data_IF_512270538316
#
_entry.id   IF_512270538316
#
_cell.length_a   1.000
_cell.length_b   1.000
_cell.length_c   1.000
_cell.angle_alpha   90.00
_cell.angle_beta   90.00
_cell.angle_gamma   90.00
#
_symmetry.space_group_name_H-M   'P 1'
#
loop_
_entity.id
_entity.type
_entity.pdbx_description
1 polymer ?
#
# COMPACT_ATOMS: atom_id res chain seq x y z
N UNK A 1 -15.48 17.38 19.14
CA UNK A 1 -14.82 17.50 20.35
C UNK A 1 -15.89 16.68 21.18
N UNK A 2 -17.16 17.39 21.81
CA UNK A 2 -18.02 17.12 22.73
C UNK A 2 -18.63 15.45 22.72
N UNK A 3 -19.06 15.44 20.91
CA UNK A 3 -19.83 14.39 20.52
C UNK A 3 -18.87 12.94 20.50
N UNK A 4 -17.75 13.08 20.12
CA UNK A 4 -16.44 11.99 20.08
C UNK A 4 -16.55 11.96 21.62
N UNK A 5 -16.23 12.55 22.25
CA UNK A 5 -16.03 12.36 23.33
C UNK A 5 -16.96 11.58 24.25
N UNK A 6 -18.36 12.09 24.02
CA UNK A 6 -19.68 11.51 24.44
C UNK A 6 -19.52 10.38 23.63
N UNK A 7 -19.24 9.80 22.41
CA UNK A 7 -19.21 8.93 22.03
C UNK A 7 -18.63 7.64 22.69
N UNK A 8 -17.10 8.14 22.87
CA UNK A 8 -16.04 7.11 23.90
C UNK A 8 -16.68 6.35 25.00
N UNK A 9 -17.45 7.86 25.64
CA UNK A 9 -18.08 7.38 26.76
C UNK A 9 -19.00 6.51 26.91
N UNK A 10 -19.91 6.62 26.08
CA UNK A 10 -20.86 5.84 25.99
C UNK A 10 -20.08 4.24 25.32
N UNK A 11 -19.86 4.65 24.04
CA UNK A 11 -18.69 2.72 23.90
C UNK A 11 -18.05 1.94 25.34
N UNK A 12 -17.23 3.15 25.93
CA UNK A 12 -16.41 2.34 27.31
C UNK A 12 -17.73 2.02 28.13
N UNK A 13 -18.79 2.86 28.25
CA UNK A 13 -20.09 2.48 29.23
C UNK A 13 -20.55 0.75 28.91
N UNK A 14 -20.65 0.97 27.36
CA UNK A 14 -21.30 -0.27 26.61
C UNK A 14 -20.18 -1.35 26.84
N UNK A 15 -18.95 -1.53 26.75
CA UNK A 15 -17.49 -2.10 26.65
C UNK A 15 -17.62 -2.62 27.96
N UNK A 16 -17.74 -1.78 29.09
CA UNK A 16 -17.62 -2.25 30.50
C UNK A 16 -18.88 -3.33 30.78
N UNK A 17 -19.74 -3.46 29.82
CA UNK A 17 -21.42 -4.60 30.22
C UNK A 17 -21.03 -5.37 29.27
N UNK A 18 -20.72 -5.52 28.18
CA UNK A 18 -20.44 -6.46 27.07
C UNK A 18 -18.78 -7.39 27.48
N UNK A 19 -18.68 -8.42 27.65
CA UNK A 19 -17.86 -9.02 27.92
C UNK A 19 -16.82 -10.11 26.82
N UNK A 20 -17.87 -9.75 25.58
CA UNK A 20 -17.64 -10.35 24.40
C UNK A 20 -17.17 -9.63 23.02
N UNK A 21 -16.62 -9.61 22.45
CA UNK A 21 -16.27 -8.82 21.06
C UNK A 21 -17.95 -9.35 20.35
N UNK A 22 -18.18 -8.14 19.71
CA UNK A 22 -19.13 -8.91 18.75
C UNK A 22 -18.97 -8.03 16.88
N UNK A 23 -19.70 -8.02 16.83
CA UNK A 23 -19.51 -7.36 14.94
C UNK A 23 -19.73 -5.86 15.06
N UNK A 24 -20.51 -5.27 15.76
CA UNK A 24 -20.87 -4.13 15.82
C UNK A 24 -19.60 -3.71 16.73
N UNK A 25 -19.40 -3.95 17.47
CA UNK A 25 -18.46 -3.15 18.48
C UNK A 25 -16.84 -3.28 17.39
N UNK A 26 -16.69 -4.35 16.58
CA UNK A 26 -15.33 -4.33 15.96
C UNK A 26 -15.71 -3.12 14.93
N UNK A 27 -16.69 -2.71 14.24
CA UNK A 27 -17.44 -2.17 13.47
C UNK A 27 -16.69 -0.31 13.78
N UNK A 28 -17.05 -0.40 15.30
CA UNK A 28 -17.49 0.74 15.73
C UNK A 28 -15.75 1.07 15.69
N UNK A 29 -14.97 0.43 16.43
CA UNK A 29 -13.40 0.54 16.73
C UNK A 29 -12.40 0.87 15.21
N UNK A 30 -13.02 0.02 13.99
CA UNK A 30 -12.37 0.51 13.23
C UNK A 30 -13.15 2.14 12.59
N UNK A 31 -14.18 2.39 12.90
CA UNK A 31 -14.28 4.01 12.64
C UNK A 31 -14.05 4.59 13.12
N UNK A 32 -14.09 4.44 14.76
CA UNK A 32 -13.20 5.42 15.76
C UNK A 32 -11.67 5.48 15.61
N UNK A 33 -10.91 4.28 15.48
CA UNK A 33 -9.67 4.60 14.80
C UNK A 33 -9.08 4.97 14.14
N UNK A 34 -9.83 4.49 12.71
CA UNK A 34 -9.68 5.05 11.67
C UNK A 34 -9.85 7.08 11.35
N UNK A 35 -10.93 7.34 12.36
CA UNK A 35 -10.78 8.94 12.23
C UNK A 35 -10.15 9.58 13.62
N UNK A 36 -9.53 8.92 14.08
CA UNK A 36 -8.54 9.95 15.04
C UNK A 36 -7.56 10.98 14.42
N UNK A 37 -7.05 10.57 13.59
CA UNK A 37 -6.26 11.63 12.95
C UNK A 37 -7.13 12.54 12.34
N UNK A 38 -8.19 12.43 12.33
CA UNK A 38 -9.02 13.41 11.28
C UNK A 38 -9.39 14.90 12.33
N UNK A 39 -8.99 14.32 14.00
CA UNK A 39 -9.29 15.30 15.06
C UNK A 39 -8.17 15.61 15.62
N UNK A 40 -6.75 14.76 15.58
CA UNK A 40 -5.71 14.98 16.41
C UNK A 40 -5.07 14.48 15.50
N UNK A 41 -3.81 15.30 14.48
CA UNK A 41 -3.18 14.58 13.56
C UNK A 41 -2.16 13.91 13.88
N UNK A 42 -2.04 13.86 14.88
CA UNK A 42 -1.00 12.84 15.85
C UNK A 42 -1.27 11.89 16.72
N UNK A 43 -2.67 11.69 17.03
CA UNK A 43 -3.19 10.09 17.26
C UNK A 43 -3.42 9.49 16.09
N UNK A 44 -2.49 8.47 15.74
CA UNK A 44 -3.20 7.48 14.67
C UNK A 44 -4.26 6.51 15.25
N UNK A 45 -4.74 6.61 16.25
CA UNK A 45 -5.63 5.06 16.61
C UNK A 45 -4.95 4.07 17.01
N UNK A 46 -3.33 4.10 17.37
CA UNK A 46 -2.68 2.80 17.48
C UNK A 46 -3.45 1.98 18.92
N UNK A 47 -4.01 2.67 19.78
CA UNK A 47 -4.68 1.53 20.99
C UNK A 47 -6.08 0.82 20.26
N UNK A 48 -6.58 1.83 19.55
CA UNK A 48 -7.98 0.86 18.86
C UNK A 48 -7.09 -0.82 17.31
N UNK A 49 -6.33 0.25 16.79
CA UNK A 49 -5.83 -1.03 16.05
C UNK A 49 -5.54 -2.33 16.80
N UNK A 50 -4.34 -2.21 17.58
CA UNK A 50 -3.87 -3.32 19.16
C UNK A 50 -5.01 -3.81 19.66
N UNK A 51 -6.18 -3.02 19.72
CA UNK A 51 -7.29 -3.65 20.39
C UNK A 51 -7.94 -4.74 18.92
N UNK A 52 -8.47 -4.12 18.21
CA UNK A 52 -8.86 -5.34 17.02
C UNK A 52 -8.18 -6.17 16.79
N UNK A 53 -6.68 -5.85 16.51
CA UNK A 53 -5.58 -6.75 16.62
C UNK A 53 -5.81 -8.30 17.67
N UNK A 54 -5.93 -7.72 18.70
CA UNK A 54 -5.87 -8.94 19.90
C UNK A 54 -7.65 -9.40 19.21
N UNK A 55 -8.63 -8.90 19.03
CA UNK A 55 -10.05 -9.26 18.77
C UNK A 55 -10.09 -10.23 18.00
N UNK A 56 -9.52 -10.39 16.92
CA UNK A 56 -9.36 -10.92 15.76
C UNK A 56 -9.02 -12.00 15.98
N UNK A 57 -7.82 -12.18 16.67
CA UNK A 57 -7.14 -13.23 17.21
C UNK A 57 -7.83 -13.75 18.32
N UNK A 58 -8.51 -13.31 19.21
CA UNK A 58 -9.45 -13.89 19.80
C UNK A 58 -10.37 -15.64 19.74
N UNK A 59 -9.76 -16.78 20.19
CA UNK A 59 -10.72 -17.91 19.75
C UNK A 59 -11.92 -17.96 19.81
N UNK A 60 -12.69 -17.13 21.41
CA UNK A 60 -14.09 -16.98 21.13
C UNK A 60 -14.57 -15.93 20.31
N UNK A 61 -13.95 -15.42 19.59
CA UNK A 61 -14.36 -14.29 18.47
C UNK A 61 -14.52 -15.03 17.43
N UNK A 62 -13.31 -15.86 16.85
CA UNK A 62 -13.54 -16.45 15.75
C UNK A 62 -14.17 -17.69 15.60
N UNK A 63 -14.85 -18.24 17.00
CA UNK A 63 -15.80 -19.08 16.73
C UNK A 63 -17.75 -18.89 16.78
N UNK A 64 -17.54 -17.69 17.06
CA UNK A 64 -19.06 -17.18 16.87
C UNK A 64 -18.97 -16.64 15.81
N UNK A 65 -18.35 -15.60 15.43
CA UNK A 65 -17.81 -14.77 14.22
C UNK A 65 -18.37 -15.26 13.09
N UNK A 66 -19.39 -14.90 11.83
CA UNK A 66 -19.59 -15.06 10.60
C UNK A 66 -18.16 -15.68 10.17
N UNK A 67 -17.86 -16.29 9.23
CA UNK A 67 -16.18 -16.47 8.25
C UNK A 67 -16.54 -15.20 7.38
N UNK A 68 -17.24 -15.25 6.43
CA UNK A 68 -16.86 -14.00 5.73
C UNK A 68 -17.53 -12.45 6.00
N UNK A 69 -17.42 -12.29 7.77
CA UNK A 69 -17.67 -11.11 8.46
C UNK A 69 -16.14 -10.94 9.03
N UNK A 70 -15.55 -12.37 9.26
CA UNK A 70 -14.16 -12.31 10.04
C UNK A 70 -12.96 -12.01 8.78
N UNK A 71 -13.65 -12.53 7.77
CA UNK A 71 -12.73 -12.16 6.45
C UNK A 71 -12.61 -10.62 6.04
N UNK A 72 -13.95 -10.27 6.31
CA UNK A 72 -14.29 -9.08 6.20
C UNK A 72 -13.18 -7.78 7.18
N UNK A 73 -13.45 -8.40 7.83
CA UNK A 73 -12.45 -7.24 9.25
C UNK A 73 -10.86 -7.55 8.96
N UNK A 74 -10.37 -8.98 8.64
CA UNK A 74 -8.96 -9.05 8.35
C UNK A 74 -9.08 -8.43 7.19
N UNK A 75 -9.45 -7.82 6.43
CA UNK A 75 -9.31 -7.07 4.82
C UNK A 75 -9.15 -5.49 5.57
N UNK A 76 -10.16 -5.42 5.90
CA UNK A 76 -10.09 -3.88 6.82
C UNK A 76 -8.71 -3.28 7.94
N UNK A 77 -8.58 -4.71 8.68
CA UNK A 77 -7.18 -4.70 9.10
C UNK A 77 -6.00 -4.23 8.31
N UNK A 78 -5.92 -5.63 6.96
CA UNK A 78 -4.77 -4.88 6.37
C UNK A 78 -4.56 -3.47 5.84
N UNK A 79 -5.40 -2.84 5.27
CA UNK A 79 -5.19 -1.19 5.25
C UNK A 79 -5.10 -0.36 6.44
N UNK A 80 -5.46 -0.88 7.66
CA UNK A 80 -5.25 0.20 8.43
C UNK A 80 -3.53 -0.43 8.90
N UNK A 81 -3.47 -1.67 8.99
CA UNK A 81 -1.84 -2.27 9.18
C UNK A 81 -0.94 -1.31 8.00
N UNK A 82 -1.13 -1.11 7.33
CA UNK A 82 -0.08 -0.80 6.12
C UNK A 82 0.05 0.42 5.99
N UNK A 83 -1.34 1.80 6.50
CA UNK A 83 -1.10 2.98 6.37
C UNK A 83 -0.03 3.27 7.47
N UNK A 84 -0.35 2.14 8.83
CA UNK A 84 0.21 3.38 10.00
C UNK A 84 1.31 2.25 10.13
N UNK A 85 1.80 1.40 9.28
CA UNK A 85 3.52 0.84 9.32
C UNK A 85 4.56 1.87 8.31
N UNK A 86 3.78 2.74 7.38
CA UNK A 86 4.03 3.90 6.95
C UNK A 86 5.01 4.57 7.61
N UNK A 87 4.55 4.99 9.03
CA UNK A 87 4.67 6.01 10.15
C UNK A 87 5.00 5.70 11.18
N UNK A 88 4.76 4.30 11.55
CA UNK A 88 4.80 4.07 12.74
C UNK A 88 6.19 2.87 12.92
N UNK A 89 6.73 2.38 13.72
CA UNK A 89 7.73 0.91 14.29
C UNK A 89 7.36 -0.18 14.43
N UNK A 90 6.38 0.43 15.57
CA UNK A 90 5.68 -0.66 16.50
C UNK A 90 4.72 -1.33 15.78
N UNK A 91 4.23 -1.54 14.81
CA UNK A 91 3.36 -2.37 14.04
C UNK A 91 3.51 -3.67 13.70
N UNK A 92 2.51 -4.30 14.37
CA UNK A 92 2.69 -5.77 14.01
C UNK A 92 2.02 -5.95 12.54
N UNK A 93 2.03 -6.25 11.58
CA UNK A 93 1.60 -6.89 10.12
C UNK A 93 1.90 -8.21 9.72
N UNK A 94 -0.13 -8.19 9.63
CA UNK A 94 -0.02 -10.03 9.67
C UNK A 94 -0.30 -10.57 8.38
N UNK A 95 0.27 -11.41 8.05
CA UNK A 95 0.59 -12.03 6.45
C UNK A 95 -0.52 -13.09 6.59
N UNK A 96 -1.56 -13.25 7.17
CA UNK A 96 -2.75 -14.22 6.91
C UNK A 96 -3.62 -14.68 5.55
N UNK A 97 -3.62 -13.21 4.98
CA UNK A 97 -4.00 -13.91 3.89
C UNK A 97 -3.22 -13.37 2.31
N UNK A 98 -1.85 -13.37 2.32
CA UNK A 98 -1.37 -13.54 1.08
C UNK A 98 -1.18 -14.89 0.69
N UNK A 99 -1.78 -16.05 2.09
CA UNK A 99 -1.86 -17.53 1.46
C UNK A 99 -3.53 -18.00 0.88
N UNK A 100 -4.15 -16.95 1.52
CA UNK A 100 -5.81 -16.68 1.12
C UNK A 100 -6.31 -16.04 0.30
N UNK A 101 -5.70 -15.07 -1.18
CA UNK A 101 -6.31 -14.62 -1.92
C UNK A 101 -7.00 -15.54 -3.12
N UNK A 102 -7.67 -16.29 -2.25
CA UNK A 102 -9.35 -17.00 -3.34
C UNK A 102 -9.95 -15.86 -2.98
N UNK A 103 -11.08 -15.74 -4.44
CA UNK A 103 -11.82 -14.85 -4.26
C UNK A 103 -13.20 -15.19 -3.48
N UNK A 104 -13.23 -13.44 -2.82
CA UNK A 104 -14.86 -13.83 -2.01
C UNK A 104 -15.30 -14.21 -3.05
N UNK A 105 -16.83 -14.63 -2.76
CA UNK A 105 -17.74 -15.17 -3.80
C UNK A 105 -18.60 -13.90 -2.61
N UNK A 106 -19.53 -13.21 -3.92
CA UNK A 106 -20.63 -11.94 -3.10
C UNK A 106 -21.08 -12.97 -2.00
N UNK A 107 -22.31 -12.52 -1.50
CA UNK A 107 -23.18 -12.76 -0.50
C UNK A 107 -24.39 -13.03 -2.17
N UNK A 108 -24.86 -14.63 -1.56
CA UNK A 108 -26.17 -15.34 -2.19
C UNK A 108 -27.28 -14.66 -1.81
N UNK A 109 -27.40 -13.07 -2.40
CA UNK A 109 -28.53 -12.33 -2.30
C UNK A 109 -29.42 -12.76 -3.25
N UNK A 110 -30.54 -13.29 -3.41
CA UNK A 110 -31.86 -13.91 -4.23
C UNK A 110 -31.25 -14.68 -4.87
N UNK A 111 -32.04 -15.89 -4.32
CA UNK A 111 -31.87 -17.17 -5.25
C UNK A 111 -32.83 -17.22 -6.96
N UNK A 112 -32.22 -15.85 -7.59
CA UNK A 112 -33.02 -16.22 -8.41
C UNK A 112 -32.22 -15.77 -9.80
N UNK A 113 -31.69 -17.06 -10.37
CA UNK A 113 -31.30 -17.18 -11.93
C UNK A 113 -29.57 -17.35 -11.95
N UNK A 114 -29.05 -18.21 -11.56
CA UNK A 114 -27.55 -18.37 -11.98
C UNK A 114 -27.68 -18.89 -13.39
N UNK A 115 -27.65 -17.64 -14.51
CA UNK A 115 -27.48 -18.41 -15.77
C UNK A 115 -26.08 -19.46 -15.96
N UNK A 116 -26.08 -20.49 -16.45
CA UNK A 116 -25.32 -21.73 -16.15
C UNK A 116 -24.16 -20.97 -17.22
N UNK A 117 -23.33 -21.18 -16.48
CA UNK A 117 -21.71 -20.37 -17.08
C UNK A 117 -21.49 -19.07 -16.28
N UNK A 118 -21.76 -18.17 -15.74
CA UNK A 118 -20.90 -17.33 -14.91
C UNK A 118 -19.82 -17.49 -13.52
N UNK A 119 -18.85 -17.36 -14.30
CA UNK A 119 -17.75 -17.06 -13.27
C UNK A 119 -18.16 -16.70 -12.00
N UNK A 120 -17.81 -17.30 -10.51
CA UNK A 120 -17.91 -16.17 -9.87
C UNK A 120 -16.88 -14.82 -9.59
N UNK A 121 -17.61 -13.16 -9.18
CA UNK A 121 -16.95 -12.42 -9.05
C UNK A 121 -16.51 -11.91 -8.06
N UNK A 122 -15.22 -11.27 -7.83
CA UNK A 122 -14.49 -11.00 -6.55
C UNK A 122 -15.62 -9.46 -6.50
N UNK A 123 -15.90 -9.53 -4.99
CA UNK A 123 -16.91 -7.84 -4.99
C UNK A 123 -15.37 -6.62 -4.23
N UNK A 124 -14.99 -5.76 -4.48
CA UNK A 124 -14.27 -4.72 -3.80
C UNK A 124 -15.00 -4.93 -2.50
N UNK A 125 -13.51 -5.15 -2.01
CA UNK A 125 -13.80 -4.48 -0.28
C UNK A 125 -13.48 -2.98 -0.42
N UNK A 126 -14.67 -2.09 1.09
CA UNK A 126 -14.56 -1.19 0.97
C UNK A 126 -12.77 -0.54 1.36
N UNK A 127 -12.33 -0.71 2.20
CA UNK A 127 -10.82 -0.32 2.40
C UNK A 127 -10.12 -0.68 1.25
N UNK A 128 -9.85 -1.78 1.15
CA UNK A 128 -8.62 -2.71 0.04
C UNK A 128 -8.86 -2.64 -1.27
N UNK A 129 -10.17 -2.44 -1.25
CA UNK A 129 -10.97 -3.05 -2.81
C UNK A 129 -10.07 -4.33 -3.23
N UNK A 130 -9.39 -4.84 -4.81
CA UNK A 130 -8.71 -5.71 -4.33
C UNK A 130 -7.30 -5.98 -4.13
N UNK A 131 -6.88 -5.10 -3.78
CA UNK A 131 -5.46 -4.77 -3.55
C UNK A 131 -5.09 -5.30 -1.89
N UNK A 132 -5.92 -6.06 -1.34
CA UNK A 132 -5.51 -6.40 -0.04
C UNK A 132 -3.84 -7.38 -0.12
N UNK A 133 -3.99 -7.77 -1.16
CA UNK A 133 -2.62 -8.07 -1.67
C UNK A 133 -1.38 -7.46 -1.20
N UNK A 134 -1.49 -6.73 -2.72
CA UNK A 134 -0.82 -5.47 -3.18
C UNK A 134 -0.09 -5.23 -1.80
N UNK A 135 -1.51 -4.64 -0.85
CA UNK A 135 -1.08 -3.60 0.05
C UNK A 135 -0.52 -4.19 1.47
N UNK A 136 -0.66 -5.68 1.44
CA UNK A 136 0.43 -6.94 2.79
C UNK A 136 1.66 -6.61 2.26
N UNK A 137 2.11 -6.79 0.67
CA UNK A 137 3.46 -6.59 0.71
C UNK A 137 4.11 -5.62 0.09
N UNK A 138 2.96 -4.22 0.23
CA UNK A 138 3.72 -2.76 0.66
C UNK A 138 3.86 -2.81 2.12
N UNK A 139 3.38 -3.33 3.05
CA UNK A 139 3.32 -3.01 4.14
C UNK A 139 4.49 -3.94 4.80
N UNK A 140 4.70 -4.98 4.22
CA UNK A 140 6.21 -5.82 4.50
C UNK A 140 7.42 -5.35 3.75
N UNK A 141 6.92 -4.26 2.78
CA UNK A 141 8.43 -3.59 2.12
C UNK A 141 9.13 -2.49 3.19
N UNK A 142 7.86 -1.81 3.57
CA UNK A 142 7.69 -0.73 4.58
C UNK A 142 8.45 -0.94 6.23
N UNK A 143 8.39 -2.37 6.48
CA UNK A 143 8.84 -2.83 7.46
C UNK A 143 10.08 -2.97 7.08
N UNK A 144 10.54 -3.62 6.50
CA UNK A 144 12.19 -3.94 5.88
C UNK A 144 12.87 -3.02 5.20
N UNK A 145 12.26 -1.83 4.83
CA UNK A 145 12.74 -0.72 4.86
C UNK A 145 13.41 0.25 6.32
N UNK A 146 12.62 -0.21 7.15
CA UNK A 146 12.46 0.37 8.25
C UNK A 146 13.36 -0.03 9.33
N UNK A 147 13.43 -1.52 9.36
CA UNK A 147 14.33 -2.56 9.93
C UNK A 147 16.25 -1.77 9.46
N UNK A 148 16.07 -1.68 8.23
CA UNK A 148 17.44 -1.69 7.81
C UNK A 148 17.44 -0.37 7.74
N UNK A 149 17.31 0.79 8.66
CA UNK A 149 17.73 1.88 8.56
C UNK A 149 17.53 1.61 10.28
N UNK A 150 17.00 0.64 11.38
CA UNK A 150 17.26 1.00 12.50
C UNK A 150 18.49 -0.36 13.14
N UNK A 151 18.62 -0.94 11.66
CA UNK A 151 20.74 -1.58 12.25
C UNK A 151 21.55 -0.56 12.49
N UNK A 152 21.90 -0.16 13.82
CA UNK A 152 22.36 1.30 13.77
C UNK A 152 24.37 0.61 13.69
N UNK A 153 25.00 0.89 13.11
CA UNK A 153 26.17 0.42 13.13
C UNK A 153 27.15 0.54 14.22
N UNK A 154 26.78 0.96 14.89
CA UNK A 154 27.81 1.54 16.30
C UNK A 154 27.54 0.71 17.59
N UNK A 155 26.53 0.31 17.44
CA UNK A 155 25.95 -0.20 19.08
C UNK A 155 25.47 -1.46 19.45
N UNK A 156 25.30 -2.62 18.24
CA UNK A 156 25.05 -3.85 19.20
C UNK A 156 26.04 -5.41 18.83
N UNK A 157 26.45 -5.73 20.19
CA UNK A 157 27.21 -6.60 20.01
C UNK A 157 25.73 -8.47 19.75
N UNK A 158 25.92 -9.50 19.11
CA UNK A 158 25.26 -10.46 19.34
C UNK A 158 25.37 -11.72 19.58
N UNK A 159 24.63 -11.41 21.10
CA UNK A 159 24.64 -12.83 22.05
C UNK A 159 23.11 -13.06 21.45
N UNK A 160 23.07 -13.56 20.10
CA UNK A 160 21.80 -14.36 19.82
C UNK A 160 22.37 -15.66 18.78
N UNK A 161 21.97 -16.48 18.90
CA UNK A 161 22.01 -17.79 18.31
C UNK A 161 21.11 -17.91 16.63
N UNK A 162 21.94 -17.46 15.65
CA UNK A 162 21.73 -17.27 14.34
C UNK A 162 21.64 -15.82 14.15
N UNK A 163 22.66 -15.50 12.98
CA UNK A 163 23.02 -14.64 12.49
C UNK A 163 21.64 -13.54 12.26
N UNK A 164 21.45 -11.87 12.91
CA UNK A 164 20.29 -11.60 12.73
C UNK A 164 20.19 -10.99 11.31
N UNK A 165 21.33 -10.71 10.85
CA UNK A 165 21.30 -10.05 9.12
C UNK A 165 20.94 -11.63 8.07
N UNK A 166 21.31 -12.92 8.52
CA UNK A 166 21.08 -14.12 7.86
C UNK A 166 19.25 -13.96 7.95
N UNK A 167 18.90 -13.78 8.92
CA UNK A 167 17.31 -13.53 8.70
C UNK A 167 16.55 -12.76 7.96
N UNK A 168 17.32 -11.61 8.47
CA UNK A 168 17.14 -10.04 7.57
C UNK A 168 16.97 -10.23 6.00
N UNK A 169 17.90 -10.97 5.59
CA UNK A 169 18.29 -11.64 4.09
C UNK A 169 17.12 -12.31 3.62
N UNK A 170 16.67 -13.30 4.92
CA UNK A 170 16.04 -13.99 4.44
C UNK A 170 14.16 -13.63 4.22
N UNK A 171 14.12 -12.68 5.59
CA UNK A 171 12.93 -12.14 5.05
C UNK A 171 12.61 -11.03 3.66
N UNK A 172 13.56 -10.44 3.53
CA UNK A 172 14.03 -9.71 2.37
C UNK A 172 13.85 -10.46 1.19
N UNK A 173 14.45 -11.47 0.82
CA UNK A 173 14.17 -12.39 -0.50
C UNK A 173 12.92 -13.06 -0.29
N UNK A 174 12.33 -13.86 0.42
CA UNK A 174 10.75 -14.17 0.59
C UNK A 174 9.73 -13.05 0.32
N UNK A 175 10.17 -11.80 0.69
CA UNK A 175 9.46 -10.55 0.15
C UNK A 175 9.43 -10.61 -1.44
N UNK A 176 10.30 -10.65 -1.89
CA UNK A 176 10.85 -10.25 -3.57
C UNK A 176 10.28 -11.66 -4.08
N UNK A 177 10.26 -12.93 -3.83
CA UNK A 177 9.50 -13.93 -4.02
C UNK A 177 8.41 -13.79 -3.99
N UNK A 178 7.56 -13.31 -2.95
CA UNK A 178 6.37 -13.29 -2.79
C UNK A 178 5.54 -12.16 -3.99
N UNK A 179 6.64 -10.66 -3.86
CA UNK A 179 5.82 -9.72 -5.24
C UNK A 179 5.88 -10.50 -6.58
N UNK A 180 7.22 -11.32 -6.96
CA UNK A 180 7.35 -11.67 -7.94
C UNK A 180 6.39 -12.91 -8.55
N UNK A 181 5.45 -13.63 -7.50
CA UNK A 181 4.34 -14.72 -7.63
C UNK A 181 2.94 -14.07 -7.30
N UNK A 182 3.04 -12.89 -7.11
CA UNK A 182 1.57 -12.55 -6.56
C UNK A 182 0.92 -12.20 -8.14
N UNK A 183 -0.82 -12.80 -8.43
CA UNK A 183 -1.48 -12.25 -9.36
C UNK A 183 -2.67 -11.21 -8.77
N UNK A 184 -2.68 -10.56 -9.69
CA UNK A 184 -3.83 -9.79 -9.92
C UNK A 184 -4.93 -10.19 -10.58
N UNK A 185 -6.45 -9.83 -10.19
CA UNK A 185 -7.40 -10.39 -10.72
C UNK A 185 -7.78 -9.56 -11.81
N UNK A 186 -7.83 -10.29 -13.41
CA UNK A 186 -8.64 -9.81 -14.62
C UNK A 186 -9.51 -8.93 -14.48
N UNK A 187 -9.95 -8.03 -15.28
CA UNK A 187 -10.90 -7.08 -15.15
C UNK A 187 -12.19 -7.82 -15.17
N UNK A 188 -12.50 -8.60 -15.59
CA UNK A 188 -14.01 -9.66 -15.63
C UNK A 188 -13.83 -10.35 -14.65
N UNK A 189 -13.07 -10.78 -13.69
CA UNK A 189 -13.04 -11.11 -12.69
C UNK A 189 -13.47 -10.29 -11.47
N UNK A 190 -13.75 -9.03 -11.68
CA UNK A 190 -13.91 -8.23 -10.68
C UNK A 190 -15.64 -7.70 -10.07
N UNK A 191 -15.96 -7.72 -9.38
CA UNK A 191 -17.76 -7.74 -9.84
C UNK A 191 -17.42 -6.07 -10.12
N UNK A 192 -19.24 -5.68 -10.18
CA UNK A 192 -18.98 -4.07 -9.82
C UNK A 192 -20.08 -3.94 -9.05
N UNK A 193 -19.24 -2.57 -8.32
CA UNK A 193 -19.85 -1.93 -7.08
C UNK A 193 -21.00 -1.46 -6.89
N UNK A 194 -21.59 -1.28 -7.93
CA UNK A 194 -22.98 -0.51 -8.38
C UNK A 194 -22.76 1.54 -8.80
N UNK A 195 -21.13 1.63 -8.22
CA UNK A 195 -21.20 3.01 -8.30
C UNK A 195 -20.32 3.81 -9.42
N UNK A 196 -20.87 4.27 -10.12
CA UNK A 196 -20.26 4.93 -11.76
C UNK A 196 -19.02 5.45 -11.55
N UNK A 197 -18.86 6.03 -10.45
CA UNK A 197 -17.56 7.17 -10.55
C UNK A 197 -16.42 5.80 -10.05
N UNK A 198 -16.82 5.40 -9.55
CA UNK A 198 -15.57 4.10 -9.09
C UNK A 198 -15.97 2.66 -9.68
N UNK A 199 -15.50 2.48 -10.91
CA UNK A 199 -15.79 1.26 -12.08
C UNK A 199 -14.72 0.78 -11.63
N UNK A 200 -14.90 -0.82 -11.93
CA UNK A 200 -13.98 -2.09 -11.35
C UNK A 200 -12.41 -1.53 -12.19
N UNK A 201 -12.34 -1.11 -13.00
CA UNK A 201 -10.76 -0.55 -13.27
C UNK A 201 -9.84 0.10 -12.92
N UNK A 202 -10.95 1.29 -11.86
CA UNK A 202 -10.33 1.89 -10.81
C UNK A 202 -9.86 0.96 -9.89
N UNK A 203 -10.40 0.27 -9.38
CA UNK A 203 -10.06 -0.50 -7.85
C UNK A 203 -8.52 -1.27 -8.92
N UNK A 204 -8.38 -1.91 -10.21
CA UNK A 204 -7.50 -2.69 -10.84
C UNK A 204 -6.19 -1.76 -10.63
N UNK A 205 -6.59 -0.47 -11.32
CA UNK A 205 -5.43 0.40 -11.09
C UNK A 205 -4.39 0.98 -9.80
N UNK A 206 -5.15 0.63 -9.03
CA UNK A 206 -4.81 0.91 -7.26
C UNK A 206 -4.21 -0.17 -7.28
N UNK A 207 -4.58 -1.40 -7.25
CA UNK A 207 -3.91 -2.39 -7.25
C UNK A 207 -2.53 -2.74 -7.62
N UNK A 208 -2.30 -2.52 -8.90
CA UNK A 208 -1.18 -2.04 -9.92
C UNK A 208 -0.34 -1.08 -9.18
N UNK A 209 -0.69 0.05 -8.89
CA UNK A 209 0.52 1.17 -8.19
C UNK A 209 0.39 0.86 -7.24
N UNK A 210 0.13 -0.16 -6.25
CA UNK A 210 0.75 -0.93 -5.11
C UNK A 210 1.59 -1.65 -5.15
N UNK A 211 1.45 -2.60 -6.41
CA UNK A 211 2.28 -3.23 -6.54
C UNK A 211 3.79 -2.65 -7.46
N UNK A 212 3.61 -1.72 -8.44
CA UNK A 212 4.87 -0.60 -8.59
C UNK A 212 5.10 0.21 -7.22
N UNK A 213 4.63 0.74 -6.58
CA UNK A 213 4.88 1.52 -5.45
C UNK A 213 6.24 0.56 -4.38
N UNK A 214 5.10 -1.12 -4.14
CA UNK A 214 6.30 -2.03 -3.38
C UNK A 214 7.18 -2.14 -4.10
N UNK A 215 7.42 -2.99 -5.53
CA UNK A 215 8.71 -2.61 -6.28
C UNK A 215 9.38 -1.51 -5.91
N UNK A 216 9.20 -0.46 -6.32
CA UNK A 216 10.01 0.63 -6.72
C UNK A 216 10.71 1.04 -5.09
N UNK A 217 9.76 1.28 -4.05
CA UNK A 217 10.71 1.65 -2.70
C UNK A 217 11.81 0.05 -2.33
N UNK A 218 11.66 -1.11 -2.60
CA UNK A 218 12.36 -2.00 -2.39
C UNK A 218 13.10 -1.94 -3.56
N UNK A 219 13.27 -1.81 -4.35
CA UNK A 219 14.73 -1.62 -5.14
C UNK A 219 15.60 -0.27 -5.56
N UNK A 220 15.12 0.83 -5.02
CA UNK A 220 15.26 1.79 -4.19
C UNK A 220 16.23 1.69 -3.37
N UNK A 221 16.05 0.97 -2.21
CA UNK A 221 16.42 1.09 -0.92
C UNK A 221 17.74 -0.31 -1.35
N UNK A 222 17.41 -1.43 -1.20
CA UNK A 222 17.97 -2.39 -1.55
C UNK A 222 18.93 -2.74 -2.77
N UNK A 223 19.84 -2.04 -3.21
CA UNK A 223 20.80 -1.57 -4.39
C UNK A 223 20.83 -3.16 -5.01
N UNK A 224 21.48 -4.21 -3.89
CA UNK A 224 21.74 -5.22 -3.92
C UNK A 224 20.70 -6.30 -4.44
N UNK A 225 20.09 -6.26 -4.40
CA UNK A 225 18.09 -6.91 -4.80
C UNK A 225 18.41 -6.51 -5.87
N UNK A 226 18.02 -5.16 -6.20
CA UNK A 226 18.18 -4.36 -7.33
C UNK A 226 18.73 -4.99 -8.87
N UNK A 227 20.43 -5.26 -7.93
CA UNK A 227 21.03 -5.69 -9.31
C UNK A 227 21.52 -6.50 -9.72
N UNK A 228 20.77 -7.63 -8.78
CA UNK A 228 20.68 -9.35 -8.70
C UNK A 228 19.37 -9.36 -9.25
N UNK A 229 18.41 -8.96 -9.80
CA UNK A 229 17.14 -8.72 -10.40
C UNK A 229 17.24 -8.37 -11.30
N UNK A 230 17.69 -7.20 -11.71
CA UNK A 230 17.90 -6.49 -13.25
C UNK A 230 19.26 -7.49 -13.99
N UNK A 231 19.81 -8.11 -13.94
CA UNK A 231 20.64 -9.18 -14.08
C UNK A 231 19.67 -10.43 -14.89
N UNK A 232 19.14 -10.94 -13.65
CA UNK A 232 18.15 -12.01 -14.19
C UNK A 232 17.18 -12.00 -15.08
N UNK A 233 16.78 -10.64 -15.45
CA UNK A 233 15.42 -9.76 -16.23
C UNK A 233 16.56 -9.73 -17.54
N UNK A 234 17.82 -9.71 -17.46
CA UNK A 234 18.63 -9.41 -18.81
C UNK A 234 19.14 -10.65 -19.29
N UNK A 235 19.37 -11.56 -18.65
CA UNK A 235 19.86 -13.55 -18.60
C UNK A 235 18.68 -14.13 -19.53
N UNK A 236 19.06 -14.74 -20.44
CA UNK A 236 18.54 -15.93 -21.25
C UNK A 236 17.12 -16.08 -20.75
N UNK A 237 15.49 -15.82 -21.28
CA UNK A 237 14.47 -16.68 -21.39
C UNK A 237 14.79 -18.28 -21.03
N UNK A 238 14.53 -19.34 -20.04
CA UNK A 238 15.10 -20.16 -20.29
C UNK A 238 14.04 -21.27 -19.11
N UNK A 239 12.71 -20.51 -19.25
CA UNK A 239 11.67 -21.51 -18.51
C UNK A 239 9.88 -20.90 -18.22
N UNK A 240 9.91 -20.28 -19.36
CA UNK A 240 8.97 -19.61 -19.87
C UNK A 240 7.41 -20.67 -18.93
N UNK A 241 7.34 -21.29 -18.73
CA UNK A 241 6.46 -22.59 -18.84
C UNK A 241 5.56 -22.63 -16.81
N UNK A 242 6.11 -22.03 -16.13
CA UNK A 242 5.71 -21.95 -14.34
C UNK A 242 5.28 -20.53 -13.64
N UNK A 243 5.08 -19.74 -14.18
CA UNK A 243 4.12 -18.59 -13.70
C UNK A 243 3.29 -17.54 -14.79
N UNK A 244 2.36 -18.65 -15.02
CA UNK A 244 1.90 -17.71 -16.13
C UNK A 244 0.44 -16.68 -15.58
N UNK A 245 0.23 -16.61 -14.43
CA UNK A 245 -0.47 -15.73 -13.69
C UNK A 245 -0.02 -14.59 -13.04
N UNK A 246 1.49 -15.08 -13.28
CA UNK A 246 2.25 -13.48 -12.37
C UNK A 246 1.86 -12.71 -12.85
N UNK A 247 1.75 -11.35 -11.81
CA UNK A 247 1.33 -10.05 -12.58
C UNK A 247 3.00 -9.52 -12.63
N UNK A 248 3.80 -9.21 -11.28
CA UNK A 248 5.20 -8.88 -12.52
C UNK A 248 5.89 -9.52 -13.55
N UNK A 249 5.86 -10.92 -13.64
CA UNK A 249 6.65 -11.17 -14.99
C UNK A 249 6.00 -11.09 -16.06
N UNK A 250 4.37 -10.56 -16.26
CA UNK A 250 3.35 -10.15 -17.23
C UNK A 250 4.38 -8.55 -17.99
N UNK A 251 4.54 -8.06 -16.49
CA UNK A 251 4.96 -6.81 -16.82
C UNK A 251 6.50 -6.40 -17.39
N UNK A 252 7.19 -7.75 -17.02
CA UNK A 252 9.22 -7.79 -17.08
C UNK A 252 9.12 -7.96 -18.63
N UNK A 253 8.35 -7.97 -19.52
CA UNK A 253 8.44 -8.22 -21.15
C UNK A 253 8.42 -6.84 -21.53
N UNK A 254 8.16 -5.73 -20.65
CA UNK A 254 7.78 -4.29 -21.07
C UNK A 254 9.25 -4.22 -20.38
N UNK A 255 9.94 -4.19 -19.77
CA UNK A 255 10.96 -3.71 -19.02
C UNK A 255 12.29 -4.28 -19.74
N UNK A 256 12.53 -5.45 -20.61
CA UNK A 256 13.49 -5.99 -21.51
C UNK A 256 14.00 -4.88 -22.31
N UNK A 257 13.56 -4.21 -22.92
CA UNK A 257 14.04 -3.53 -23.98
C UNK A 257 15.22 -2.49 -22.57
N UNK A 258 14.88 -2.47 -21.29
CA UNK A 258 15.99 -1.31 -20.73
C UNK A 258 17.29 -2.23 -20.13
N UNK A 259 17.52 -3.07 -19.98
CA UNK A 259 18.49 -4.10 -19.77
C UNK A 259 19.86 -3.92 -20.87
N UNK A 260 19.55 -2.99 -22.10
CA UNK A 260 20.13 -2.96 -22.99
C UNK A 260 21.14 -1.74 -23.20
N UNK A 261 20.42 -0.68 -22.04
CA UNK A 261 20.76 0.78 -22.29
C UNK A 261 21.76 1.17 -20.72
N UNK A 262 22.79 2.24 -21.40
CA UNK A 262 23.50 3.04 -20.19
C UNK A 262 22.53 2.73 -18.34
N UNK A 263 23.23 2.47 -17.73
CA UNK A 263 22.33 2.77 -16.61
C UNK A 263 21.03 2.34 -16.08
N UNK A 264 20.73 1.21 -17.51
CA UNK A 264 19.52 0.56 -16.99
C UNK A 264 18.36 -0.04 -16.00
N UNK A 265 19.57 -0.42 -14.90
CA UNK A 265 19.06 -0.89 -13.60
C UNK A 265 18.48 0.85 -12.76
N UNK A 266 19.16 1.63 -13.08
CA UNK A 266 18.03 3.06 -12.51
C UNK A 266 17.33 3.31 -13.41
N UNK A 267 17.16 3.34 -14.27
CA UNK A 267 16.37 3.64 -14.97
C UNK A 267 15.18 2.74 -14.93
N UNK A 268 15.42 1.65 -14.68
CA UNK A 268 14.26 0.83 -14.41
C UNK A 268 13.23 0.95 -12.91
N UNK A 269 14.71 1.62 -11.78
CA UNK A 269 13.41 1.77 -10.84
C UNK A 269 13.28 3.28 -11.09
N UNK A 270 13.54 4.24 -11.81
CA UNK A 270 12.54 5.55 -12.10
C UNK A 270 11.25 4.93 -12.46
N UNK A 271 11.71 4.15 -13.56
CA UNK A 271 9.96 3.38 -14.36
C UNK A 271 9.09 2.72 -13.26
N UNK A 272 9.41 2.02 -12.30
CA UNK A 272 8.62 1.46 -11.46
C UNK A 272 7.86 3.03 -10.93
N UNK A 273 8.43 3.56 -10.01
CA UNK A 273 7.92 4.62 -9.52
C UNK A 273 7.06 5.79 -10.30
N UNK A 274 7.51 6.02 -11.55
CA UNK A 274 6.47 6.66 -12.79
C UNK A 274 5.56 6.03 -12.69
N UNK A 275 5.58 4.49 -13.09
CA UNK A 275 4.23 3.89 -13.49
C UNK A 275 3.29 3.71 -12.26
N UNK A 276 3.71 4.36 -10.82
CA UNK A 276 2.50 4.35 -9.66
C UNK A 276 1.50 5.56 -10.28
N UNK A 277 2.52 6.85 -10.79
CA UNK A 277 1.45 7.77 -10.77
C UNK A 277 0.85 7.72 -12.26
N UNK A 278 1.42 7.04 -13.36
CA UNK A 278 0.40 6.53 -14.36
C UNK A 278 -0.62 5.54 -13.97
N UNK A 279 -0.91 4.70 -13.28
CA UNK A 279 -1.84 4.10 -12.59
C UNK A 279 -2.79 5.37 -12.33
N UNK A 280 -2.90 5.68 -11.45
CA UNK A 280 -3.16 6.97 -10.61
C UNK A 280 -3.80 8.20 -11.36
N UNK A 281 -2.92 8.38 -12.75
CA UNK A 281 -3.29 9.32 -13.73
C UNK A 281 -5.09 8.75 -14.57
N UNK A 282 -4.74 8.00 -14.85
CA UNK A 282 -5.80 6.97 -15.32
C UNK A 282 -7.09 7.33 -14.66
N UNK A 283 -7.06 7.47 -13.22
CA UNK A 283 -8.41 7.10 -12.28
C UNK A 283 -8.92 8.61 -12.65
N UNK A 284 -10.18 8.72 -12.89
CA UNK A 284 -10.79 10.14 -12.57
C UNK A 284 -10.75 10.12 -10.92
N UNK A 285 -10.83 11.71 -10.90
CA UNK A 285 -10.70 12.87 -9.27
C UNK A 285 -11.66 12.28 -8.60
N UNK A 286 -13.18 12.07 -9.43
CA UNK A 286 -14.78 12.00 -8.53
C UNK A 286 -14.64 10.58 -8.12
N UNK A 287 -13.60 9.78 -8.51
CA UNK A 287 -13.58 8.26 -8.05
C UNK A 287 -13.44 7.94 -6.63
N UNK A 288 -14.35 7.32 -6.30
CA UNK A 288 -13.78 6.76 -4.81
C UNK A 288 -13.02 6.19 -3.97
N UNK A 289 -11.57 5.51 -4.93
CA UNK A 289 -10.32 5.17 -4.90
C UNK A 289 -9.71 6.14 -4.50
N UNK A 290 -10.00 7.04 -5.12
CA UNK A 290 -9.26 8.42 -4.94
C UNK A 290 -8.16 9.06 -2.79
N UNK A 291 -9.30 8.56 -2.08
CA UNK A 291 -9.17 8.21 -0.81
C UNK A 291 -7.44 8.24 -0.28
N UNK A 292 -7.33 6.58 -1.52
CA UNK A 292 -5.73 6.23 -1.18
C UNK A 292 -4.98 6.33 -1.90
N UNK A 293 -5.12 7.80 -3.04
CA UNK A 293 -3.84 7.67 -4.19
C UNK A 293 -2.61 8.94 -3.17
N UNK A 294 -3.25 9.57 -2.15
CA UNK A 294 -1.91 10.30 -1.20
C UNK A 294 -0.79 9.45 -1.00
N UNK A 295 -0.91 8.32 -0.43
CA UNK A 295 0.41 7.28 -0.14
C UNK A 295 0.74 7.17 -1.35
N UNK A 296 0.35 6.81 -2.43
CA UNK A 296 0.80 6.41 -3.55
C UNK A 296 1.60 7.29 -4.56
N UNK A 297 0.75 9.07 -4.43
CA UNK A 297 1.67 9.81 -4.84
C UNK A 297 2.74 10.16 -4.73
N UNK A 298 2.87 10.45 -2.81
CA UNK A 298 3.96 10.16 -2.31
C UNK A 298 4.95 9.87 -2.33
N UNK A 299 4.66 8.43 -2.18
CA UNK A 299 6.26 7.17 -2.97
C UNK A 299 6.26 7.63 -4.01
N UNK A 300 5.45 7.66 -5.42
CA UNK A 300 5.75 7.72 -6.77
C UNK A 300 6.72 9.04 -7.12
N UNK A 301 6.69 10.22 -6.43
CA UNK A 301 7.08 11.54 -6.27
C UNK A 301 8.53 11.39 -6.22
N UNK A 302 9.23 10.81 -5.16
CA UNK A 302 10.73 10.52 -5.23
C UNK A 302 11.42 10.17 -6.49
N UNK A 303 10.60 9.52 -7.34
CA UNK A 303 10.94 8.99 -9.19
C UNK A 303 11.38 10.04 -9.66
N UNK A 304 10.65 11.11 -9.55
CA UNK A 304 10.65 12.19 -10.17
C UNK A 304 11.47 13.50 -10.38
N UNK A 305 12.98 12.93 -10.80
CA UNK A 305 14.19 13.63 -10.55
C UNK A 305 14.29 14.15 -12.22
N UNK A 306 14.99 15.66 -11.79
CA UNK A 306 15.09 16.11 -13.59
C UNK A 306 16.68 16.16 -13.47
N UNK A 307 17.09 16.25 -14.54
CA UNK A 307 18.75 15.90 -14.80
C UNK A 307 18.93 17.23 -15.03
N UNK A 308 19.62 18.46 -14.13
CA UNK A 308 19.70 19.70 -14.65
C UNK A 308 20.52 19.80 -15.98
N UNK A 309 21.47 18.97 -16.49
CA UNK A 309 21.82 19.57 -17.82
C UNK A 309 21.19 18.96 -19.01
N UNK A 310 19.72 18.32 -18.66
CA UNK A 310 18.85 18.47 -19.81
C UNK A 310 17.50 19.14 -20.02
N UNK A 311 17.66 20.23 -19.04
CA UNK A 311 16.70 20.68 -19.58
C UNK A 311 15.36 21.28 -20.39
N UNK A 312 16.35 21.07 -21.54
CA UNK A 312 15.18 20.79 -22.48
C UNK A 312 15.19 19.92 -23.00
N UNK A 313 15.18 18.51 -22.64
CA UNK A 313 14.78 17.48 -23.35
C UNK A 313 13.38 16.90 -23.38
N UNK A 314 13.22 16.28 -23.69
CA UNK A 314 11.47 16.26 -23.84
C UNK A 314 11.16 14.67 -22.52
N UNK A 315 12.18 14.16 -22.02
CA UNK A 315 11.79 13.62 -21.04
C UNK A 315 11.63 14.79 -19.37
N UNK A 316 12.48 15.90 -19.61
CA UNK A 316 12.39 16.73 -18.58
C UNK A 316 10.88 17.64 -19.00
N UNK A 317 10.47 17.69 -19.79
CA UNK A 317 9.19 18.19 -20.01
C UNK A 317 7.62 17.20 -19.11
N UNK A 318 8.30 16.00 -19.67
CA UNK A 318 7.31 15.07 -19.31
C UNK A 318 7.62 14.67 -17.57
N UNK A 319 8.76 15.03 -17.07
CA UNK A 319 9.08 15.13 -15.54
C UNK A 319 7.71 16.38 -14.95
N UNK A 320 7.97 17.47 -15.54
CA UNK A 320 7.44 18.28 -14.97
C UNK A 320 5.62 18.41 -15.49
N UNK A 321 5.52 17.97 -16.41
CA UNK A 321 3.30 17.52 -16.49
C UNK A 321 3.15 16.52 -15.80
N UNK A 322 3.84 15.49 -15.12
CA UNK A 322 4.05 14.05 -14.19
C UNK A 322 3.51 14.91 -12.69
N UNK A 323 4.57 16.34 -12.72
CA UNK A 323 5.06 16.61 -11.35
C UNK A 323 3.61 17.27 -10.30
N UNK A 324 3.24 18.26 -12.09
CA UNK A 324 2.01 18.64 -11.67
C UNK A 324 0.55 18.18 -11.61
N UNK A 325 0.99 16.63 -12.54
CA UNK A 325 -0.56 16.04 -12.13
C UNK A 325 -0.47 15.64 -10.82
N UNK A 326 0.82 15.29 -9.83
CA UNK A 326 0.76 14.90 -8.59
C UNK A 326 0.33 15.80 -7.79
N UNK A 327 0.77 17.61 -8.18
CA UNK A 327 0.49 18.31 -6.97
C UNK A 327 -1.41 18.53 -7.38
N UNK A 328 -1.75 19.00 -8.24
CA UNK A 328 -2.89 18.90 -8.68
C UNK A 328 -3.80 17.76 -7.94
N UNK A 329 -3.80 16.39 -7.97
CA UNK A 329 -4.52 15.71 -7.46
C UNK A 329 -4.11 15.72 -6.03
N UNK A 330 -2.96 15.97 -5.36
CA UNK A 330 -3.32 15.65 -3.94
C UNK A 330 -4.08 17.02 -3.25
N UNK A 331 -3.81 18.41 -4.24
CA UNK A 331 -4.71 19.30 -3.74
C UNK A 331 -6.12 19.08 -3.92
N UNK A 332 -6.76 18.17 -4.62
CA UNK A 332 -7.90 17.90 -4.95
C UNK A 332 -8.46 17.24 -4.17
N UNK A 333 -8.19 16.07 -3.88
CA UNK A 333 -8.20 14.91 -2.25
C UNK A 333 -8.59 15.97 -1.42
N UNK A 334 -7.08 16.74 -1.10
CA UNK A 334 -7.06 17.14 0.29
C UNK A 334 -8.58 18.26 0.28
N UNK A 335 -8.49 19.04 -0.70
CA UNK A 335 -9.95 19.98 -0.65
C UNK A 335 -11.62 19.07 -0.74
N UNK A 336 -11.27 18.11 -1.37
CA UNK A 336 -12.56 17.06 -1.15
C UNK A 336 -12.90 16.45 0.20
N UNK A 337 -11.89 15.72 0.73
CA UNK A 337 -12.01 15.15 1.85
C UNK A 337 -11.68 15.83 2.86
N UNK A 338 -11.52 17.06 3.27
CA UNK A 338 -11.26 18.28 4.43
C UNK A 338 -9.86 17.72 5.15
N UNK A 339 -9.47 16.95 4.74
CA UNK A 339 -8.75 15.61 5.77
C UNK A 339 -7.01 16.93 5.23
N UNK A 340 -6.51 17.45 6.89
CA UNK A 340 -5.20 17.98 7.20
C UNK A 340 -4.04 17.10 7.11
N UNK A 341 -4.52 15.62 7.62
CA UNK A 341 -3.16 14.47 7.10
C UNK A 341 -2.69 14.88 5.32
N UNK A 342 -4.18 14.84 4.81
CA UNK A 342 -3.63 14.93 3.25
C UNK A 342 -3.30 16.32 2.87
N UNK A 343 -3.35 17.47 3.09
CA UNK A 343 -2.56 18.58 3.35
C UNK A 343 -1.07 18.51 3.38
N UNK A 344 -0.90 17.80 4.63
CA UNK A 344 0.29 17.32 5.31
C UNK A 344 1.65 16.70 4.29
N UNK A 345 0.88 15.86 3.11
CA UNK A 345 1.26 14.77 2.23
C UNK A 345 1.67 16.17 1.01
N UNK A 346 0.88 17.07 0.55
CA UNK A 346 1.00 17.78 -0.08
C UNK A 346 2.13 18.72 -0.09
N UNK A 347 2.95 18.85 1.49
CA UNK A 347 4.08 19.61 1.71
C UNK A 347 5.14 18.66 1.99
N UNK A 348 5.29 17.65 1.83
CA UNK A 348 6.08 16.43 1.87
C UNK A 348 6.17 16.34 0.49
N UNK A 349 5.71 16.56 -0.52
CA UNK A 349 5.83 16.45 -1.75
C UNK A 349 6.90 17.59 -2.48
N UNK A 350 6.15 18.80 -1.89
CA UNK A 350 6.97 20.15 -2.37
C UNK A 350 8.16 19.83 -1.76
N UNK A 351 8.54 19.55 -1.10
CA UNK A 351 9.86 19.32 -0.04
C UNK A 351 10.60 18.44 -0.99
N UNK A 352 10.32 17.12 -1.39
CA UNK A 352 10.75 16.03 -2.07
C UNK A 352 10.97 16.91 -3.54
N UNK A 353 10.31 17.15 -4.24
CA UNK A 353 10.90 18.06 -5.44
C UNK A 353 11.88 19.33 -5.32
N UNK A 354 11.60 20.24 -4.12
CA UNK A 354 12.79 20.99 -4.14
C UNK A 354 14.19 20.56 -3.66
N UNK A 355 14.27 18.94 -3.18
CA UNK A 355 15.74 18.31 -2.62
C UNK A 355 15.94 17.60 -4.05
N UNK A 356 14.63 17.51 -4.86
CA UNK A 356 15.21 16.35 -6.02
C UNK A 356 15.63 17.13 -7.25
N UNK A 357 15.35 19.00 -7.31
CA UNK A 357 16.13 19.71 -7.75
C UNK A 357 17.48 20.54 -7.51
N UNK A 358 17.42 20.14 -6.77
CA UNK A 358 19.06 20.22 -5.88
C UNK A 358 19.70 19.12 -6.32
N UNK A 359 19.54 18.13 -7.32
CA UNK A 359 20.50 16.94 -7.38
C UNK A 359 20.36 16.07 -6.10
N UNK A 360 19.67 16.02 -4.96
CA UNK A 360 20.07 15.47 -4.13
C UNK A 360 18.89 13.79 -4.13
N UNK A 361 19.57 12.78 -3.62
CA UNK A 361 18.52 11.36 -3.63
C UNK A 361 17.38 11.62 -2.48
N UNK A 362 16.36 11.61 -2.70
CA UNK A 362 15.31 11.57 -2.02
C UNK A 362 14.20 10.55 -1.55
N UNK A 363 14.63 9.71 -0.29
CA UNK A 363 13.31 9.10 0.04
C UNK A 363 12.37 9.62 0.63
N UNK A 364 10.67 9.17 0.50
CA UNK A 364 10.06 10.09 1.40
C UNK A 364 9.46 10.41 2.50
N UNK A 365 9.86 8.97 3.58
CA UNK A 365 9.91 8.83 4.89
C UNK A 365 11.29 9.04 5.60
N UNK A 366 12.36 9.76 4.41
CA UNK A 366 13.25 10.64 5.49
C UNK A 366 12.78 12.26 5.24
N UNK A 367 11.97 12.19 4.21
CA UNK A 367 11.38 14.02 4.38
C UNK A 367 10.33 13.62 5.33
N UNK A 368 9.27 12.92 5.30
CA UNK A 368 9.00 12.89 6.63
C UNK A 368 9.22 12.72 7.95
N UNK A 369 10.13 12.23 8.11
CA UNK A 369 11.37 12.12 9.49
C UNK A 369 11.11 13.69 9.64
N UNK A 370 12.51 14.02 8.48
CA UNK A 370 12.88 15.31 8.78
C UNK A 370 11.93 16.75 8.91
N UNK A 371 10.10 16.42 9.06
CA UNK A 371 9.51 17.39 8.88
C UNK A 371 8.59 16.95 9.95
N UNK A 372 9.00 16.30 10.81
CA UNK A 372 8.28 15.78 12.14
C UNK A 372 6.80 15.41 12.21
N UNK A 373 6.45 14.61 10.45
CA UNK A 373 5.12 14.44 10.03
C UNK A 373 5.04 13.20 10.23
N UNK A 374 3.75 13.18 11.52
CA UNK A 374 4.04 11.95 11.88
C UNK A 374 2.38 10.52 11.24
N UNK A 375 1.44 11.30 10.72
CA UNK A 375 0.27 10.82 9.83
C UNK A 375 0.62 11.14 8.30
N UNK A 376 -0.29 10.24 7.55
CA UNK A 376 -0.55 10.31 6.11
C UNK A 376 -1.65 10.33 5.85
N UNK A 377 -2.51 9.86 6.72
CA UNK A 377 -4.00 9.28 6.96
C UNK A 377 -4.91 10.13 7.36
N UNK A 378 -5.97 10.60 6.31
CA UNK A 378 -6.80 11.11 6.71
C UNK A 378 -8.03 10.87 6.26
#
# INVERSE_FOLDING_TARGET
MEYQSLAIKHLHADLSRTSCWDEELIFVIFMLGLSTSWHVVTDLGIVHLKAIQQAIHEPNFRRKCDSQILKFFKEALVYWEMVISSVHDDVVVHNDLIANTTPVLGPLHDSHMFLPGSTPQIMPHPWTGIAAGPQILFARAVHCIRQARSFDPVGSRPESIGNPLDRFLGTLNELESDIWKMRLPALHEIASTGDRNTPAIHHLLVAEAYMYATMYQLYYIFRNLRLRRFTLMGGILGNESLLQDSWALYQEKSWNCLSQTPCGSERWVKLLGRNVILRLEQIQDTSGTCCVHPLLLLVGSTSLSVIPELEESLEVREVFRVRRFVLDRVSQVSASKLSEPVFQVHSVILEIFRRLDLGLEVFWMDILNALDFVTIIG
#
